data_IF_799277945769
#
_entry.id   IF_799277945769
#
_cell.length_a   1.000
_cell.length_b   1.000
_cell.length_c   1.000
_cell.angle_alpha   90.00
_cell.angle_beta   90.00
_cell.angle_gamma   90.00
#
_symmetry.space_group_name_H-M   'P 1'
#
loop_
_entity.id
_entity.type
_entity.pdbx_description
1 polymer ?
#
# COMPACT_ATOMS: atom_id res chain seq x y z
N UNK A 1 82.11 10.74 11.77
CA UNK A 1 83.19 9.59 11.45
C UNK A 1 84.46 9.49 12.07
N UNK A 2 84.39 8.37 13.15
CA UNK A 2 86.13 7.97 14.00
C UNK A 2 86.55 7.53 13.07
N UNK A 3 87.61 8.29 12.86
CA UNK A 3 88.79 8.19 12.06
C UNK A 3 89.74 6.13 12.58
N UNK A 4 89.15 5.48 12.09
CA UNK A 4 89.20 3.90 11.77
C UNK A 4 91.01 3.89 11.86
N UNK A 5 91.94 3.51 12.90
CA UNK A 5 93.34 2.87 12.76
C UNK A 5 93.28 1.61 12.83
N UNK A 6 93.51 1.44 11.60
CA UNK A 6 94.20 0.31 10.46
C UNK A 6 95.34 0.06 11.39
N UNK A 7 95.86 -1.25 11.65
CA UNK A 7 97.11 -2.18 12.08
C UNK A 7 98.00 -2.40 10.86
N UNK A 8 97.60 -2.37 9.91
CA UNK A 8 98.53 -2.06 8.93
C UNK A 8 98.10 -1.30 7.45
N UNK A 9 98.12 0.12 7.84
CA UNK A 9 97.36 0.70 6.89
C UNK A 9 98.01 0.93 5.46
N UNK A 10 97.56 1.01 4.22
CA UNK A 10 97.79 0.95 2.65
C UNK A 10 98.98 1.60 2.72
N UNK A 11 98.62 3.04 3.40
CA UNK A 11 99.53 4.09 3.06
C UNK A 11 101.13 3.53 4.19
N UNK A 12 100.76 2.89 5.38
CA UNK A 12 101.61 2.53 6.55
C UNK A 12 102.31 1.52 5.61
N UNK A 13 102.18 0.32 4.70
CA UNK A 13 102.82 -0.70 4.03
C UNK A 13 103.53 -0.07 2.76
N UNK A 14 102.81 0.99 2.50
CA UNK A 14 103.87 1.38 1.16
C UNK A 14 105.03 1.98 2.14
N UNK A 15 105.07 2.79 3.43
CA UNK A 15 105.78 3.34 3.95
C UNK A 15 107.21 2.38 4.39
N UNK A 16 106.60 1.50 4.74
CA UNK A 16 107.44 0.11 5.52
C UNK A 16 107.83 -0.65 4.24
N UNK A 17 107.26 -0.87 3.21
CA UNK A 17 108.00 -1.22 2.04
C UNK A 17 108.74 -0.55 1.25
N UNK A 18 108.89 0.74 1.14
CA UNK A 18 109.66 2.08 0.66
C UNK A 18 110.80 1.85 1.64
N UNK A 19 111.09 2.04 2.75
CA UNK A 19 111.46 2.10 3.82
C UNK A 19 112.76 1.09 3.48
N UNK A 20 112.53 -0.17 4.32
CA UNK A 20 112.98 -1.57 4.04
C UNK A 20 113.36 -1.98 2.56
N UNK A 21 113.01 -1.61 1.58
CA UNK A 21 113.32 -1.24 0.28
C UNK A 21 114.71 -0.81 0.06
N UNK A 22 114.77 0.36 0.35
CA UNK A 22 116.17 1.63 0.64
C UNK A 22 116.78 1.09 1.20
N UNK A 23 116.49 0.61 2.42
CA UNK A 23 117.51 0.39 3.44
C UNK A 23 118.32 -1.44 3.00
N UNK A 24 117.32 -2.02 2.17
CA UNK A 24 118.22 -3.18 1.82
C UNK A 24 118.88 -2.68 0.47
N UNK A 25 118.07 -1.97 -0.01
CA UNK A 25 119.19 -1.99 -1.16
C UNK A 25 120.47 -1.08 -1.33
N UNK A 26 120.22 0.01 -0.20
CA UNK A 26 121.54 0.90 0.19
C UNK A 26 122.31 0.08 0.75
N UNK A 27 122.27 -1.12 2.11
CA UNK A 27 122.84 -1.90 2.57
C UNK A 27 124.02 -2.90 1.75
N UNK A 28 122.51 -3.80 1.20
CA UNK A 28 123.22 -4.28 -0.27
C UNK A 28 124.30 -3.82 -1.11
N UNK A 29 123.85 -2.44 -1.74
CA UNK A 29 125.04 -1.79 -2.19
C UNK A 29 125.95 -1.44 -1.77
N UNK A 30 126.25 -0.78 -0.18
CA UNK A 30 127.26 -0.96 0.52
C UNK A 30 128.25 -2.06 0.66
N UNK A 31 127.60 -3.42 1.02
CA UNK A 31 127.84 -4.37 1.05
C UNK A 31 129.19 -4.92 0.10
N UNK A 32 128.51 -4.75 -1.44
CA UNK A 32 128.72 -5.06 -2.57
C UNK A 32 130.23 -4.02 -2.86
N UNK A 33 130.06 -2.70 -2.52
CA UNK A 33 130.97 -1.72 -3.08
C UNK A 33 132.08 -1.71 -1.72
N UNK A 34 131.97 -1.86 -0.68
CA UNK A 34 132.64 -1.78 0.23
C UNK A 34 133.59 -3.00 0.61
N UNK A 35 132.74 -4.28 0.40
CA UNK A 35 133.21 -5.41 1.02
C UNK A 35 133.74 -6.36 -0.25
N UNK A 36 132.67 -6.67 -1.17
CA UNK A 36 133.28 -7.56 -2.52
C UNK A 36 134.19 -6.79 -3.33
N UNK A 37 133.74 -5.78 -3.51
CA UNK A 37 135.26 -4.88 -4.78
C UNK A 37 136.15 -5.72 -3.98
N UNK A 38 137.13 -5.22 -3.00
CA UNK A 38 137.68 -5.81 -2.51
C UNK A 38 138.41 -7.39 -2.84
N UNK A 39 137.41 -7.88 -3.02
CA UNK A 39 137.44 -9.68 -3.30
C UNK A 39 137.65 -9.74 -4.79
N UNK A 40 136.66 -9.06 -5.78
CA UNK A 40 136.36 -9.18 -7.24
C UNK A 40 137.72 -8.69 -7.45
N UNK A 41 138.30 -7.45 -7.12
CA UNK A 41 139.42 -6.99 -7.74
C UNK A 41 140.87 -8.11 -8.01
N UNK A 42 140.99 -8.64 -6.89
CA UNK A 42 142.21 -9.75 -7.48
C UNK A 42 141.78 -11.09 -8.32
N UNK A 43 140.23 -11.11 -8.38
CA UNK A 43 140.64 -12.50 -9.85
C UNK A 43 139.95 -11.26 -11.34
N UNK A 44 139.95 -10.22 -10.78
CA UNK A 44 139.11 -9.52 -12.37
C UNK A 44 139.62 -8.00 -12.50
N UNK A 45 140.37 -7.60 -13.50
CA UNK A 45 141.21 -6.25 -13.30
C UNK A 45 139.89 -5.48 -13.57
N UNK A 46 138.92 -5.00 -12.92
CA UNK A 46 137.80 -3.88 -13.33
C UNK A 46 137.75 -2.35 -12.29
N UNK A 47 137.71 -2.01 -12.87
CA UNK A 47 137.63 -0.50 -12.27
C UNK A 47 136.61 -0.34 -11.21
N UNK A 48 136.71 0.41 -10.16
CA UNK A 48 136.30 1.07 -9.37
C UNK A 48 135.20 1.54 -9.74
N UNK A 49 134.98 2.68 -10.63
CA UNK A 49 133.99 3.55 -10.85
C UNK A 49 132.93 2.32 -12.22
N UNK A 50 133.47 1.18 -12.31
CA UNK A 50 132.69 0.83 -13.66
C UNK A 50 132.02 -0.47 -12.56
N UNK A 51 132.41 -0.62 -11.34
CA UNK A 51 131.61 -2.31 -10.40
C UNK A 51 130.50 -1.04 -9.72
N UNK A 52 131.32 0.30 -9.43
CA UNK A 52 130.66 1.11 -8.90
C UNK A 52 129.08 1.49 -9.34
N UNK A 53 128.92 1.63 -10.82
CA UNK A 53 128.12 2.12 -11.54
C UNK A 53 127.42 0.74 -11.42
N UNK A 54 127.75 -0.59 -12.11
CA UNK A 54 126.87 -2.04 -11.56
C UNK A 54 126.24 -2.23 -10.91
N UNK A 55 127.09 -2.02 -9.49
CA UNK A 55 125.97 -2.18 -8.57
C UNK A 55 124.45 -1.27 -8.35
N UNK A 56 124.90 0.45 -8.80
CA UNK A 56 123.62 0.92 -8.74
C UNK A 56 122.66 0.48 -9.93
N UNK A 57 123.12 0.21 -11.04
CA UNK A 57 122.20 -0.58 -12.26
C UNK A 57 121.33 -1.35 -11.55
N UNK A 58 122.42 -2.82 -11.17
CA UNK A 58 121.41 -3.74 -10.34
C UNK A 58 120.38 -3.98 -9.54
N UNK A 59 120.98 -2.61 -8.63
CA UNK A 59 120.13 -2.19 -7.42
C UNK A 59 118.83 -1.41 -7.89
N UNK A 60 118.85 -0.87 -8.90
CA UNK A 60 117.80 -0.42 -9.70
C UNK A 60 116.85 -1.63 -10.13
N UNK A 61 117.53 -2.55 -10.81
CA UNK A 61 116.77 -3.53 -11.31
C UNK A 61 116.39 -4.05 -10.10
N UNK A 62 116.59 -4.73 -8.82
CA UNK A 62 116.43 -5.88 -8.16
C UNK A 62 115.26 -4.91 -7.31
N UNK A 63 115.23 -3.44 -7.41
CA UNK A 63 114.07 -2.71 -6.75
C UNK A 63 112.91 -2.59 -7.42
N UNK A 64 112.90 -2.42 -8.65
CA UNK A 64 111.95 -3.16 -9.89
C UNK A 64 111.07 -3.71 -9.66
N UNK A 65 111.89 -5.35 -9.24
CA UNK A 65 111.02 -6.75 -8.89
C UNK A 65 110.13 -6.25 -8.07
N UNK A 66 111.56 -5.94 -6.93
CA UNK A 66 110.54 -6.24 -6.06
C UNK A 66 109.26 -5.39 -5.72
N UNK A 67 109.25 -4.22 -6.26
CA UNK A 67 108.18 -2.94 -6.11
C UNK A 67 107.05 -3.30 -6.94
N UNK A 68 107.61 -4.29 -8.12
CA UNK A 68 106.52 -5.33 -8.72
C UNK A 68 105.57 -6.13 -8.33
N UNK A 69 106.63 -7.13 -7.26
CA UNK A 69 105.86 -7.60 -6.63
C UNK A 69 105.11 -7.52 -5.08
N UNK A 70 105.46 -6.10 -5.14
CA UNK A 70 104.42 -5.48 -3.94
C UNK A 70 103.27 -4.72 -4.50
N UNK A 71 103.55 -4.18 -5.81
CA UNK A 71 102.47 -3.58 -6.55
C UNK A 71 101.13 -4.61 -6.68
N UNK A 72 101.71 -6.03 -7.11
CA UNK A 72 100.67 -7.35 -7.09
C UNK A 72 99.86 -7.35 -5.68
N UNK A 73 100.55 -7.12 -5.00
CA UNK A 73 99.37 -7.40 -4.08
C UNK A 73 98.26 -6.10 -3.13
N UNK A 74 98.86 -5.50 -3.63
CA UNK A 74 98.12 -4.34 -3.58
C UNK A 74 97.12 -3.52 -4.51
N UNK A 75 97.61 -4.04 -6.08
CA UNK A 75 96.73 -3.36 -7.01
C UNK A 75 95.74 -5.06 -7.12
N UNK A 76 96.26 -6.31 -6.94
CA UNK A 76 94.91 -7.33 -7.13
C UNK A 76 93.64 -7.13 -6.77
N UNK A 77 93.76 -6.82 -5.07
CA UNK A 77 92.58 -6.86 -4.58
C UNK A 77 91.78 -5.86 -5.28
N UNK A 78 92.32 -4.57 -5.49
CA UNK A 78 91.72 -3.21 -6.55
C UNK A 78 91.02 -3.70 -7.52
N UNK A 79 91.83 -4.69 -8.57
CA UNK A 79 91.52 -5.07 -9.37
C UNK A 79 89.89 -5.94 -8.99
N UNK A 80 89.97 -6.48 -8.49
CA UNK A 80 88.78 -8.03 -8.65
C UNK A 80 87.71 -6.76 -7.54
N UNK A 81 87.79 -5.37 -7.23
CA UNK A 81 86.77 -4.88 -6.29
C UNK A 81 86.41 -4.37 -7.73
N UNK A 82 86.91 -3.36 -8.66
CA UNK A 82 86.78 -3.33 -9.67
C UNK A 82 85.68 -3.73 -10.96
N UNK A 83 86.43 -4.77 -10.79
CA UNK A 83 85.53 -5.91 -11.37
C UNK A 83 84.42 -6.49 -10.74
N UNK A 84 84.45 -6.46 -9.72
CA UNK A 84 82.65 -6.63 -8.85
C UNK A 84 81.80 -5.44 -8.94
N UNK A 85 82.19 -4.47 -9.03
CA UNK A 85 82.37 -3.20 -9.61
C UNK A 85 80.89 -3.21 -11.01
N UNK A 86 81.89 -3.12 -11.98
CA UNK A 86 81.45 -3.33 -13.36
C UNK A 86 80.24 -4.21 -13.37
N UNK A 87 80.44 -6.01 -12.57
CA UNK A 87 79.30 -6.59 -12.69
C UNK A 87 77.75 -6.21 -11.89
N UNK A 88 78.38 -5.58 -10.98
CA UNK A 88 77.28 -4.71 -10.23
C UNK A 88 76.44 -3.75 -11.16
N UNK A 89 77.55 -3.27 -11.64
CA UNK A 89 76.52 -1.92 -12.61
C UNK A 89 76.17 -2.78 -14.29
N UNK A 90 76.24 -3.52 -14.29
CA UNK A 90 75.29 -4.60 -15.69
C UNK A 90 74.57 -5.53 -14.61
N UNK A 91 74.45 -5.22 -13.33
CA UNK A 91 72.68 -5.58 -12.93
C UNK A 91 73.23 -7.06 -11.83
N UNK A 92 74.49 -7.25 -11.74
CA UNK A 92 74.81 -8.63 -11.65
C UNK A 92 75.08 -8.60 -10.25
N UNK A 93 74.32 -8.20 -9.11
CA UNK A 93 74.28 -8.19 -7.67
C UNK A 93 74.57 -9.36 -6.55
N UNK A 94 74.63 -10.56 -7.34
CA UNK A 94 74.93 -11.65 -6.51
C UNK A 94 76.62 -11.71 -5.89
N UNK A 95 77.44 -10.94 -6.82
CA UNK A 95 78.67 -11.46 -6.37
C UNK A 95 79.42 -10.97 -5.27
N UNK A 96 79.69 -11.88 -4.17
CA UNK A 96 80.59 -11.47 -2.93
C UNK A 96 82.30 -11.42 -3.23
N UNK A 97 82.51 -10.15 -2.90
CA UNK A 97 83.88 -10.13 -2.88
C UNK A 97 84.80 -10.32 -1.51
N UNK A 98 85.22 -11.04 -1.99
CA UNK A 98 86.25 -11.77 -0.90
C UNK A 98 86.64 -10.86 -0.29
N UNK A 99 86.73 -10.84 1.49
CA UNK A 99 87.37 -9.73 1.93
C UNK A 99 88.77 -10.14 2.60
N UNK A 100 89.73 -9.27 1.95
CA UNK A 100 91.16 -9.12 2.03
C UNK A 100 91.14 -9.15 3.63
N UNK A 101 92.17 -10.45 3.67
CA UNK A 101 92.82 -10.66 5.51
C UNK A 101 93.41 -9.84 6.17
N UNK A 102 93.92 -8.76 5.46
CA UNK A 102 94.47 -7.86 5.40
C UNK A 102 93.90 -6.44 6.70
N UNK A 103 94.13 -6.39 8.07
CA UNK A 103 93.53 -4.91 8.48
C UNK A 103 93.97 -3.70 7.90
N UNK A 104 93.14 -2.82 6.80
CA UNK A 104 93.57 -2.25 5.52
C UNK A 104 92.50 -1.41 5.19
N UNK A 105 92.63 -0.18 4.58
CA UNK A 105 91.63 0.45 3.63
C UNK A 105 91.11 -0.61 2.52
N UNK A 106 91.57 -1.58 2.15
CA UNK A 106 90.89 -2.12 0.81
C UNK A 106 89.77 -3.28 1.22
N UNK A 107 90.31 -3.16 3.29
CA UNK A 107 89.09 -4.24 3.71
C UNK A 107 87.93 -3.65 3.98
N UNK A 108 88.11 -2.49 4.40
CA UNK A 108 87.24 -1.50 5.32
C UNK A 108 86.19 -1.55 3.35
N UNK A 109 86.76 -1.39 2.14
CA UNK A 109 86.32 -0.60 1.10
C UNK A 109 85.50 -2.01 0.70
N UNK A 110 85.89 -3.12 0.68
CA UNK A 110 85.37 -4.63 0.80
C UNK A 110 84.10 -4.60 1.40
N UNK A 111 84.58 -4.55 2.52
CA UNK A 111 83.35 -4.81 3.59
C UNK A 111 81.74 -3.35 3.14
N UNK A 112 82.58 -2.34 3.02
CA UNK A 112 81.64 -1.09 2.67
C UNK A 112 80.50 -1.52 1.30
N UNK A 113 81.44 -2.15 0.18
CA UNK A 113 81.05 -2.29 -1.17
C UNK A 113 80.16 -3.73 -0.97
N UNK A 114 80.64 -5.09 -0.06
CA UNK A 114 79.70 -5.73 0.32
C UNK A 114 77.88 -5.15 1.03
N UNK A 115 78.26 -4.14 1.59
CA UNK A 115 76.87 -3.56 2.58
C UNK A 115 76.24 -3.07 1.29
N UNK A 116 76.56 -2.38 0.38
CA UNK A 116 76.00 -1.99 -0.19
C UNK A 116 75.48 -2.92 -1.34
N UNK A 117 75.91 -3.78 -1.82
CA UNK A 117 75.70 -4.79 -2.83
C UNK A 117 74.44 -5.58 -1.80
N UNK A 118 74.59 -5.79 -0.97
CA UNK A 118 73.45 -6.20 0.41
C UNK A 118 72.37 -5.60 -0.08
N UNK A 119 71.98 -4.00 0.15
CA UNK A 119 71.27 -2.95 0.68
C UNK A 119 70.65 -3.37 -1.35
N UNK A 120 71.78 -2.87 -2.36
CA UNK A 120 70.76 -3.06 -3.58
C UNK A 120 69.97 -4.37 -3.61
N UNK A 121 70.44 -5.64 -3.18
CA UNK A 121 69.76 -6.60 -2.95
C UNK A 121 68.00 -6.94 -2.25
N UNK A 122 68.55 -5.95 -0.98
CA UNK A 122 67.15 -6.30 -0.40
C UNK A 122 66.39 -4.83 -1.02
N UNK A 123 66.50 -4.18 -1.63
CA UNK A 123 65.75 -3.19 -2.33
C UNK A 123 65.50 -3.52 -3.76
N UNK A 124 65.94 -3.99 -4.45
CA UNK A 124 65.24 -5.10 -5.61
C UNK A 124 64.52 -6.23 -5.14
N UNK A 125 64.48 -6.99 -3.88
CA UNK A 125 64.12 -7.96 -3.33
C UNK A 125 62.54 -7.48 -2.90
N UNK A 126 61.97 -6.14 -2.22
CA UNK A 126 61.53 -5.46 -1.63
C UNK A 126 60.47 -4.99 -3.03
N UNK A 127 60.93 -4.27 -4.03
CA UNK A 127 60.30 -3.71 -5.00
C UNK A 127 59.60 -5.07 -6.04
N UNK A 128 60.41 -6.28 -6.02
CA UNK A 128 59.58 -7.91 -6.31
C UNK A 128 58.60 -7.94 -5.96
N UNK A 129 58.48 -8.08 -4.21
CA UNK A 129 57.33 -7.90 -3.49
C UNK A 129 56.34 -7.31 -3.79
N UNK A 130 56.49 -5.96 -3.83
CA UNK A 130 55.60 -4.59 -4.19
C UNK A 130 55.14 -4.41 -5.25
N UNK A 131 55.35 -5.26 -6.43
CA UNK A 131 55.04 -5.15 -7.54
C UNK A 131 54.13 -6.97 -7.86
N UNK A 132 54.10 -7.66 -6.55
CA UNK A 132 53.46 -8.59 -6.59
C UNK A 132 52.07 -8.57 -5.78
N UNK A 133 52.50 -7.79 -5.11
CA UNK A 133 51.19 -7.07 -3.99
C UNK A 133 50.18 -6.08 -4.61
N UNK A 134 51.29 -5.55 -5.89
CA UNK A 134 50.49 -4.13 -6.48
C UNK A 134 49.68 -5.30 -7.14
N UNK A 135 50.35 -5.93 -8.04
CA UNK A 135 49.62 -6.95 -8.97
C UNK A 135 47.95 -7.90 -8.67
N UNK A 136 48.47 -7.91 -7.62
CA UNK A 136 47.38 -8.83 -6.76
C UNK A 136 46.14 -7.73 -6.19
N UNK A 137 46.17 -6.48 -6.09
CA UNK A 137 45.78 -5.32 -5.63
C UNK A 137 44.98 -4.89 -6.72
N UNK A 138 45.34 -4.83 -7.81
CA UNK A 138 44.57 -4.43 -9.24
C UNK A 138 43.54 -5.68 -9.85
N UNK A 139 43.82 -7.05 -9.30
CA UNK A 139 42.92 -8.08 -9.65
C UNK A 139 41.66 -7.66 -8.47
N UNK A 140 41.90 -7.76 -7.50
CA UNK A 140 40.93 -7.14 -6.29
C UNK A 140 40.26 -5.89 -7.07
N UNK A 141 40.73 -5.14 -7.32
CA UNK A 141 39.96 -3.36 -7.58
C UNK A 141 39.30 -4.13 -9.00
N UNK A 142 39.52 -4.68 -10.05
CA UNK A 142 38.67 -4.92 -11.14
C UNK A 142 37.84 -5.89 -10.53
N UNK A 143 37.54 -7.21 -9.73
CA UNK A 143 36.66 -7.87 -9.55
C UNK A 143 35.77 -6.78 -8.52
N UNK A 144 35.99 -5.86 -7.58
CA UNK A 144 35.48 -5.50 -6.67
C UNK A 144 34.43 -4.61 -8.25
N UNK A 145 35.25 -3.79 -8.88
CA UNK A 145 34.41 -3.17 -9.85
C UNK A 145 33.07 -3.83 -10.63
N UNK A 146 33.66 -4.99 -10.93
CA UNK A 146 33.07 -5.76 -12.00
C UNK A 146 31.84 -5.77 -10.67
N UNK A 147 31.81 -6.29 -9.78
CA UNK A 147 30.87 -6.55 -8.57
C UNK A 147 30.11 -5.41 -8.80
N UNK A 148 30.58 -4.04 -7.85
CA UNK A 148 30.03 -2.80 -8.28
C UNK A 148 29.05 -2.45 -9.68
N UNK A 149 29.30 -2.85 -10.65
CA UNK A 149 28.65 -2.69 -11.74
C UNK A 149 27.49 -3.94 -11.65
N UNK A 150 27.71 -4.62 -11.26
CA UNK A 150 26.53 -6.05 -11.52
C UNK A 150 25.05 -5.15 -10.43
N UNK A 151 25.57 -4.77 -9.15
CA UNK A 151 24.79 -4.28 -8.28
C UNK A 151 24.28 -2.63 -8.76
N UNK A 152 24.93 -2.32 -9.22
CA UNK A 152 23.77 -0.95 -9.94
C UNK A 152 23.28 -1.02 -11.33
N UNK A 153 23.45 -2.03 -11.97
CA UNK A 153 22.35 -2.77 -12.83
C UNK A 153 21.29 -3.19 -12.01
N UNK A 154 21.31 -4.18 -11.05
CA UNK A 154 20.14 -4.32 -10.23
C UNK A 154 19.41 -3.09 -9.38
N UNK A 155 20.48 -2.26 -8.80
CA UNK A 155 19.42 -1.10 -8.56
C UNK A 155 18.53 -0.56 -9.32
N UNK A 156 19.40 -0.54 -10.64
CA UNK A 156 18.57 0.24 -11.55
C UNK A 156 17.27 -0.21 -12.27
N UNK A 157 17.10 -1.56 -12.42
CA UNK A 157 16.18 -2.53 -12.47
C UNK A 157 14.78 -2.38 -11.27
N UNK A 158 15.62 -2.32 -9.83
CA UNK A 158 14.74 -1.72 -8.92
C UNK A 158 14.19 -0.31 -9.29
N UNK A 159 14.84 0.78 -9.73
CA UNK A 159 14.54 1.69 -9.57
C UNK A 159 13.25 1.65 -10.94
N UNK A 160 13.76 1.19 -11.71
CA UNK A 160 12.66 0.79 -13.14
C UNK A 160 11.12 0.40 -12.54
N UNK A 161 11.03 -0.40 -11.99
CA UNK A 161 9.96 -1.16 -11.38
C UNK A 161 9.48 0.28 -10.27
N UNK A 162 10.04 0.84 -9.54
CA UNK A 162 9.35 1.69 -8.40
C UNK A 162 8.84 2.53 -9.50
N UNK A 163 9.13 3.63 -10.57
CA UNK A 163 9.19 3.93 -11.70
C UNK A 163 7.86 3.41 -12.12
N UNK A 164 7.73 2.30 -12.92
CA UNK A 164 6.37 2.06 -13.02
C UNK A 164 5.09 1.79 -12.14
N UNK A 165 5.62 1.39 -10.91
CA UNK A 165 4.73 1.62 -9.66
C UNK A 165 3.70 2.62 -9.49
N UNK A 166 4.60 3.76 -9.45
CA UNK A 166 4.20 5.19 -9.01
C UNK A 166 3.48 5.21 -10.32
N UNK A 167 3.54 5.07 -11.71
CA UNK A 167 3.13 5.40 -13.16
C UNK A 167 1.22 4.51 -12.62
N UNK A 168 1.63 3.22 -12.22
CA UNK A 168 0.49 2.20 -12.36
C UNK A 168 -0.69 3.34 -10.93
N UNK A 169 0.31 3.70 -9.62
CA UNK A 169 -0.45 4.26 -8.56
C UNK A 169 -1.14 5.53 -9.35
N UNK A 170 -0.42 6.38 -9.81
CA UNK A 170 -1.01 7.53 -10.38
C UNK A 170 -2.08 7.23 -11.62
N UNK A 171 -2.64 6.04 -12.14
CA UNK A 171 -3.39 5.66 -13.02
C UNK A 171 -4.84 5.11 -12.22
N UNK A 172 -4.25 4.35 -11.05
CA UNK A 172 -5.52 3.71 -10.12
C UNK A 172 -5.89 5.14 -9.02
N UNK A 173 -5.36 6.42 -9.15
CA UNK A 173 -5.83 7.80 -8.54
C UNK A 173 -6.72 8.19 -9.23
N UNK A 174 -6.38 7.98 -10.60
CA UNK A 174 -7.40 8.85 -11.65
C UNK A 174 -8.52 8.13 -11.92
N UNK A 175 -8.63 6.96 -11.87
CA UNK A 175 -9.61 5.57 -11.45
C UNK A 175 -10.99 6.18 -10.89
N UNK A 176 -9.73 6.27 -8.99
CA UNK A 176 -10.53 6.62 -7.75
C UNK A 176 -11.19 7.84 -8.15
N UNK A 177 -10.71 8.97 -8.17
CA UNK A 177 -11.39 10.17 -8.77
C UNK A 177 -12.44 10.18 -10.02
N UNK A 178 -12.43 9.61 -10.65
CA UNK A 178 -13.98 9.34 -11.59
C UNK A 178 -14.81 8.42 -10.07
N UNK A 179 -13.97 7.53 -9.96
CA UNK A 179 -15.23 6.91 -9.21
C UNK A 179 -16.08 7.61 -7.78
N UNK A 180 -15.23 8.61 -7.44
CA UNK A 180 -15.81 9.46 -6.54
C UNK A 180 -16.47 10.58 -7.01
N UNK A 181 -16.45 11.13 -8.18
CA UNK A 181 -17.32 11.66 -8.81
C UNK A 181 -18.61 11.63 -9.24
N UNK A 182 -18.82 9.93 -10.02
CA UNK A 182 -19.93 9.29 -9.91
C UNK A 182 -21.04 9.24 -8.05
N UNK A 183 -19.74 8.64 -7.69
CA UNK A 183 -20.52 8.10 -6.05
C UNK A 183 -20.42 9.77 -5.53
N UNK A 184 -20.66 10.67 -6.31
CA UNK A 184 -20.85 11.84 -5.18
C UNK A 184 -22.49 12.66 -6.01
N UNK A 185 -22.29 12.19 -7.46
CA UNK A 185 -23.33 12.31 -7.87
C UNK A 185 -24.59 11.50 -8.01
N UNK A 186 -24.33 10.35 -7.60
CA UNK A 186 -24.90 9.03 -6.82
C UNK A 186 -25.90 9.90 -5.40
N UNK A 187 -25.03 10.07 -4.41
CA UNK A 187 -25.68 10.27 -3.28
C UNK A 187 -26.15 11.73 -3.24
N UNK A 188 -25.87 12.24 -4.11
CA UNK A 188 -27.06 13.70 -4.52
C UNK A 188 -28.61 13.11 -5.11
N UNK A 189 -28.29 12.50 -6.18
CA UNK A 189 -29.68 11.79 -6.42
C UNK A 189 -30.42 10.84 -5.74
N UNK A 190 -29.81 10.12 -4.98
CA UNK A 190 -30.48 9.19 -3.68
C UNK A 190 -30.86 10.35 -2.68
N UNK A 191 -30.61 11.80 -2.30
CA UNK A 191 -30.63 12.54 -1.22
C UNK A 191 -32.10 13.65 -1.63
N UNK A 192 -32.23 13.49 -2.88
CA UNK A 192 -33.34 14.04 -3.93
C UNK A 192 -34.66 13.04 -3.41
N UNK A 193 -34.05 11.79 -4.12
CA UNK A 193 -35.55 10.81 -4.26
C UNK A 193 -35.55 10.76 -2.64
N UNK A 194 -35.22 11.02 -1.59
CA UNK A 194 -35.33 10.80 -0.31
C UNK A 194 -36.02 12.00 0.13
N UNK A 195 -35.78 13.68 -0.77
CA UNK A 195 -37.00 13.99 -0.16
C UNK A 195 -38.08 14.17 -0.68
N UNK A 196 -37.81 13.65 -1.92
CA UNK A 196 -39.50 13.30 -2.89
C UNK A 196 -40.32 12.45 -1.96
N UNK A 197 -39.76 11.06 -1.45
CA UNK A 197 -40.42 10.18 -1.08
C UNK A 197 -41.04 10.48 -0.12
N UNK A 198 -40.16 11.70 0.96
CA UNK A 198 -40.36 12.46 2.22
C UNK A 198 -42.13 12.94 1.94
N UNK A 199 -41.88 13.66 0.99
CA UNK A 199 -43.04 14.80 0.58
C UNK A 199 -44.41 13.66 0.61
N UNK A 200 -43.68 12.83 -0.72
CA UNK A 200 -45.08 11.80 -0.91
C UNK A 200 -45.47 10.92 0.55
N UNK A 201 -44.94 10.60 1.14
CA UNK A 201 -45.01 10.06 2.93
C UNK A 201 -46.31 11.08 3.42
N UNK A 202 -46.07 12.42 3.82
CA UNK A 202 -46.57 13.24 4.23
C UNK A 202 -47.68 13.76 3.88
N UNK A 203 -48.20 13.61 2.03
CA UNK A 203 -49.09 13.45 1.34
C UNK A 203 -50.31 12.34 1.73
N UNK A 204 -49.76 11.20 1.66
CA UNK A 204 -50.18 10.42 2.20
C UNK A 204 -50.87 10.31 3.59
N UNK A 205 -50.25 10.45 4.75
CA UNK A 205 -50.39 10.65 5.88
C UNK A 205 -52.14 11.59 6.09
N UNK A 206 -51.83 12.59 5.15
CA UNK A 206 -53.07 14.14 5.47
C UNK A 206 -54.40 12.78 4.24
N UNK A 207 -53.84 11.99 3.50
CA UNK A 207 -55.23 11.55 2.65
C UNK A 207 -55.63 10.42 3.69
N UNK A 208 -54.77 9.61 4.57
CA UNK A 208 -55.29 8.99 5.34
C UNK A 208 -56.13 9.39 6.88
N UNK A 209 -55.50 10.46 7.12
CA UNK A 209 -56.37 11.50 7.69
C UNK A 209 -58.13 11.79 7.57
N UNK A 210 -58.22 12.05 6.26
CA UNK A 210 -59.21 12.64 5.57
C UNK A 210 -59.66 11.48 5.94
N UNK A 211 -59.98 10.19 5.05
CA UNK A 211 -60.40 9.05 4.75
C UNK A 211 -60.77 8.06 6.26
N UNK A 212 -60.02 8.41 7.15
CA UNK A 212 -60.12 8.07 8.64
C UNK A 212 -61.64 8.80 9.15
N UNK A 213 -61.77 10.65 8.90
CA UNK A 213 -62.92 11.16 9.33
C UNK A 213 -63.64 10.41 8.60
N UNK A 214 -63.67 10.57 7.18
CA UNK A 214 -64.92 10.17 5.85
C UNK A 214 -65.91 8.97 6.62
N UNK A 215 -64.79 8.11 7.08
CA UNK A 215 -65.51 6.75 7.07
C UNK A 215 -66.10 7.23 8.63
N UNK A 216 -65.49 7.77 10.03
CA UNK A 216 -65.54 8.34 11.11
C UNK A 216 -67.43 8.46 10.54
N UNK A 217 -67.40 9.75 9.93
CA UNK A 217 -68.99 10.06 9.59
C UNK A 217 -70.03 9.69 9.15
N UNK A 218 -69.40 8.04 7.99
CA UNK A 218 -70.56 7.45 7.20
C UNK A 218 -71.01 6.49 8.38
N UNK A 219 -69.86 5.58 9.28
CA UNK A 219 -70.49 5.01 10.57
C UNK A 219 -71.23 5.53 11.46
N UNK A 220 -71.29 7.28 11.89
CA UNK A 220 -72.07 7.67 12.66
C UNK A 220 -73.34 8.19 11.69
N UNK A 221 -73.41 8.07 10.77
CA UNK A 221 -74.74 8.34 9.81
C UNK A 221 -75.55 7.47 9.77
N UNK A 222 -74.77 6.34 9.64
CA UNK A 222 -75.29 4.82 9.71
C UNK A 222 -76.19 4.19 10.77
N UNK A 223 -75.17 4.58 12.18
CA UNK A 223 -75.92 4.20 13.19
C UNK A 223 -77.12 5.27 13.52
N UNK A 224 -77.06 6.26 13.12
CA UNK A 224 -78.12 7.12 13.61
C UNK A 224 -79.32 7.04 12.53
N UNK A 225 -78.99 6.19 11.24
CA UNK A 225 -79.69 5.86 10.50
C UNK A 225 -80.61 4.54 10.90
N UNK A 226 -80.30 3.79 12.28
CA UNK A 226 -80.48 2.59 12.64
C UNK A 226 -81.15 3.48 13.93
N UNK A 227 -81.05 3.71 14.48
CA UNK A 227 -81.48 4.70 15.57
C UNK A 227 -82.99 5.16 15.35
N UNK A 228 -82.94 5.95 14.05
CA UNK A 228 -84.48 6.49 13.05
C UNK A 228 -85.12 5.53 12.77
N UNK A 229 -84.90 4.17 12.31
CA UNK A 229 -85.31 3.24 12.19
C UNK A 229 -86.17 2.23 12.89
N UNK A 230 -85.07 2.15 14.55
CA UNK A 230 -85.94 1.94 15.27
C UNK A 230 -87.23 2.52 16.40
N UNK A 231 -87.05 3.98 15.98
CA UNK A 231 -88.13 4.78 16.60
C UNK A 231 -88.73 4.79 15.25
N UNK A 232 -88.86 3.89 14.24
CA UNK A 232 -90.23 3.47 13.36
C UNK A 232 -90.96 2.77 13.76
N UNK A 233 -89.62 1.59 14.16
CA UNK A 233 -90.59 0.35 14.51
C UNK A 233 -91.93 0.16 15.69
N UNK A 234 -91.37 2.10 16.55
CA UNK A 234 -92.48 2.08 18.14
C UNK A 234 -93.76 2.70 16.94
N UNK A 235 -93.69 3.48 15.89
CA UNK A 235 -94.63 3.79 15.54
C UNK A 235 -95.58 3.35 14.49
N UNK A 236 -94.88 2.18 13.91
CA UNK A 236 -95.18 0.87 12.99
C UNK A 236 -96.40 0.17 14.12
N UNK A 237 -96.06 -0.43 15.43
CA UNK A 237 -96.63 -0.69 16.03
C UNK A 237 -97.55 -0.27 16.85
N UNK A 238 -97.80 1.06 17.12
CA UNK A 238 -98.87 1.93 16.88
C UNK A 238 -100.01 1.81 16.55
N UNK A 239 -99.49 1.88 14.94
CA UNK A 239 -100.07 1.40 13.77
C UNK A 239 -100.90 0.14 13.59
N UNK A 240 -100.54 -1.15 14.28
CA UNK A 240 -100.41 -2.41 14.29
C UNK A 240 -102.15 -2.15 15.74
N UNK A 241 -101.43 -1.43 16.58
CA UNK A 241 -102.48 -1.83 17.85
C UNK A 241 -104.47 -1.08 17.11
N UNK A 242 -103.97 0.24 16.64
CA UNK A 242 -104.66 0.90 16.02
C UNK A 242 -105.76 -0.09 15.06
N UNK A 243 -105.23 -0.65 13.84
CA UNK A 243 -106.04 -1.52 12.92
C UNK A 243 -106.17 -2.95 13.40
N UNK A 244 -105.89 -3.31 14.82
CA UNK A 244 -106.41 -4.71 16.10
C UNK A 244 -107.51 -3.34 16.28
N UNK A 245 -107.50 -2.67 16.96
CA UNK A 245 -108.93 -1.52 17.38
C UNK A 245 -110.10 -1.55 16.86
N UNK A 246 -109.53 -1.13 15.30
CA UNK A 246 -110.70 -0.89 14.34
C UNK A 246 -111.44 -2.14 13.81
N UNK A 247 -110.76 -3.74 14.11
CA UNK A 247 -110.90 -4.46 13.62
C UNK A 247 -111.99 -5.25 14.81
N UNK A 248 -111.77 -4.98 16.13
CA UNK A 248 -112.74 -5.25 17.26
C UNK A 248 -114.16 -4.34 17.08
N UNK A 249 -113.84 -3.17 16.57
CA UNK A 249 -115.11 -2.20 16.66
C UNK A 249 -115.64 -2.81 15.34
N UNK A 250 -115.20 -3.04 14.42
CA UNK A 250 -115.91 -3.47 12.89
C UNK A 250 -116.52 -5.24 13.38
N UNK A 251 -116.03 -5.15 14.29
CA UNK A 251 -116.43 -7.10 14.51
C UNK A 251 -117.96 -6.75 15.37
N UNK A 252 -117.82 -5.75 16.50
CA UNK A 252 -119.00 -5.36 17.12
C UNK A 252 -120.47 -4.72 16.07
N UNK A 253 -119.69 -3.94 14.76
CA UNK A 253 -120.80 -3.54 14.28
C UNK A 253 -121.63 -4.96 13.01
N UNK A 254 -120.80 -5.24 12.88
CA UNK A 254 -121.16 -6.60 12.47
C UNK A 254 -122.11 -7.97 12.89
N UNK A 255 -121.94 -7.23 14.33
CA UNK A 255 -122.63 -8.73 15.25
C UNK A 255 -124.00 -7.79 15.50
N UNK A 256 -124.16 -6.19 15.71
CA UNK A 256 -125.01 -5.07 15.72
C UNK A 256 -126.09 -5.22 14.18
N UNK A 257 -125.01 -5.57 13.03
CA UNK A 257 -125.98 -5.57 11.93
C UNK A 257 -126.59 -6.74 11.81
N UNK A 258 -126.12 -7.80 12.27
CA UNK A 258 -126.71 -9.00 12.33
C UNK A 258 -127.79 -9.41 13.08
N UNK A 259 -127.25 -8.69 14.67
CA UNK A 259 -128.99 -8.80 14.98
C UNK A 259 -129.93 -8.07 15.23
N UNK A 260 -129.53 -6.56 14.22
CA UNK A 260 -130.20 -5.97 13.94
C UNK A 260 -131.27 -6.50 12.03
N UNK A 261 -130.63 -7.38 11.56
CA UNK A 261 -131.28 -7.91 10.57
C UNK A 261 -131.95 -9.20 11.07
N UNK A 262 -132.01 -9.84 12.46
CA UNK A 262 -132.16 -10.72 12.87
C UNK A 262 -133.83 -10.18 13.64
N UNK A 263 -133.50 -9.05 13.95
CA UNK A 263 -134.81 -8.49 14.64
C UNK A 263 -135.88 -7.65 13.83
N UNK A 264 -135.09 -7.25 12.25
CA UNK A 264 -135.61 -6.92 11.06
C UNK A 264 -136.66 -7.85 10.68
N UNK A 265 -135.94 -9.09 10.98
CA UNK A 265 -136.97 -10.15 10.07
C UNK A 265 -137.79 -10.78 11.31
N UNK A 266 -137.99 -11.12 12.12
CA UNK A 266 -139.02 -11.28 13.39
C UNK A 266 -139.90 -9.88 13.67
N UNK A 267 -139.45 -8.38 12.86
CA UNK A 267 -140.79 -7.88 12.67
C UNK A 267 -141.63 -7.94 11.36
N UNK A 268 -141.07 -8.14 10.22
CA UNK A 268 -141.34 -8.43 8.68
C UNK A 268 -142.34 -9.46 9.54
N UNK A 269 -141.88 -10.61 10.35
CA UNK A 269 -142.81 -12.12 10.32
C UNK A 269 -144.17 -11.83 10.80
N UNK A 270 -143.81 -11.12 12.08
CA UNK A 270 -145.24 -10.56 12.76
C UNK A 270 -145.97 -9.41 11.80
N UNK A 271 -145.37 -8.68 11.12
CA UNK A 271 -146.06 -7.59 10.54
C UNK A 271 -146.77 -8.42 9.26
N UNK A 272 -146.05 -9.55 8.54
CA UNK A 272 -147.03 -10.26 7.47
C UNK A 272 -148.08 -11.35 8.46
N UNK A 273 -148.27 -11.82 9.77
CA UNK A 273 -149.04 -12.09 10.83
C UNK A 273 -149.89 -11.22 10.84
N UNK A 274 -150.13 -9.73 10.82
CA UNK A 274 -151.16 -8.83 11.25
C UNK A 274 -152.06 -8.59 10.43
N UNK A 275 -151.76 -8.82 9.04
CA UNK A 275 -152.41 -8.73 7.85
C UNK A 275 -152.31 -8.18 7.22
N UNK A 276 -153.97 -7.40 6.83
CA UNK A 276 -153.85 -5.75 6.39
C UNK A 276 -153.37 -4.58 7.03
N UNK A 277 -153.67 -4.94 8.56
CA UNK A 277 -152.91 -3.57 9.58
C UNK A 277 -151.80 -3.83 9.68
N UNK A 278 -151.07 -4.72 9.54
CA UNK A 278 -150.06 -5.10 9.26
C UNK A 278 -148.43 -4.02 8.15
N UNK A 279 -149.37 -4.23 6.63
CA UNK A 279 -148.53 -3.99 5.63
C UNK A 279 -147.27 -3.17 6.06
N UNK A 280 -147.90 -1.72 6.40
CA UNK A 280 -147.18 -0.40 6.47
C UNK A 280 -145.84 -1.02 7.34
N UNK A 281 -145.52 -1.43 8.32
CA UNK A 281 -145.07 -1.79 9.24
C UNK A 281 -143.77 -3.27 8.51
N UNK A 282 -144.45 -4.04 8.19
CA UNK A 282 -143.85 -4.54 6.70
C UNK A 282 -142.51 -4.17 6.12
N UNK A 283 -143.27 -3.11 5.66
CA UNK A 283 -142.20 -2.63 4.46
C UNK A 283 -140.69 -1.68 4.88
N UNK A 284 -141.71 -1.17 6.79
CA UNK A 284 -140.46 -0.49 7.09
C UNK A 284 -139.23 -1.63 7.60
N UNK A 285 -140.11 -2.67 8.09
CA UNK A 285 -139.26 -3.79 8.57
C UNK A 285 -138.14 -4.45 7.16
N UNK A 286 -138.67 -4.85 6.42
CA UNK A 286 -137.84 -5.30 4.87
C UNK A 286 -136.81 -4.04 5.02
N UNK A 287 -137.13 -2.41 4.51
CA UNK A 287 -135.98 -1.54 4.59
C UNK A 287 -135.21 -1.80 5.69
N UNK A 288 -135.46 -2.06 7.06
CA UNK A 288 -134.50 -2.26 8.15
C UNK A 288 -133.52 -3.55 7.67
N UNK A 289 -134.08 -4.39 7.13
CA UNK A 289 -133.12 -5.52 6.51
C UNK A 289 -132.82 -5.36 5.75
N UNK A 290 -132.78 -4.56 4.77
CA UNK A 290 -131.77 -4.70 3.44
C UNK A 290 -130.70 -3.55 4.05
N UNK A 291 -130.89 -2.25 4.47
CA UNK A 291 -130.27 -1.76 5.46
C UNK A 291 -129.38 -2.72 6.32
N UNK A 292 -129.11 -3.87 7.41
CA UNK A 292 -128.76 -4.20 7.89
C UNK A 292 -128.12 -5.11 7.18
N UNK A 293 -128.54 -6.36 6.26
CA UNK A 293 -127.64 -7.20 5.08
C UNK A 293 -126.83 -5.84 4.46
N UNK A 294 -126.84 -4.67 3.96
CA UNK A 294 -125.94 -4.11 3.52
C UNK A 294 -124.67 -3.13 4.45
N UNK A 295 -125.00 -3.44 5.58
CA UNK A 295 -124.39 -3.22 6.60
C UNK A 295 -123.20 -4.51 6.87
N UNK A 296 -123.73 -5.47 7.19
CA UNK A 296 -123.33 -6.33 7.31
C UNK A 296 -121.91 -6.81 6.12
N UNK A 297 -122.62 -6.40 4.87
CA UNK A 297 -121.61 -6.41 3.52
C UNK A 297 -120.67 -5.10 3.54
N UNK A 298 -120.94 -4.35 4.08
CA UNK A 298 -119.96 -3.05 3.80
C UNK A 298 -118.73 -3.26 5.32
N UNK A 299 -119.45 -4.40 6.48
CA UNK A 299 -118.34 -4.66 7.53
C UNK A 299 -117.74 -5.97 7.23
N UNK A 300 -118.32 -6.25 6.05
CA UNK A 300 -116.80 -7.28 5.40
C UNK A 300 -116.09 -7.02 4.66
N UNK A 301 -116.47 -6.09 4.14
CA UNK A 301 -115.12 -5.50 3.07
C UNK A 301 -114.11 -4.32 4.00
N UNK A 302 -114.52 -3.87 5.05
CA UNK A 302 -114.05 -3.04 5.46
C UNK A 302 -113.15 -4.46 6.90
N UNK A 303 -113.91 -5.49 7.05
CA UNK A 303 -112.60 -6.15 7.84
C UNK A 303 -111.55 -6.74 6.98
N UNK A 304 -111.85 -7.55 5.59
CA UNK A 304 -110.74 -8.28 4.44
C UNK A 304 -109.68 -6.94 4.61
N UNK A 305 -110.14 -5.41 4.53
CA UNK A 305 -109.10 -4.17 4.28
C UNK A 305 -108.34 -4.13 5.55
N UNK A 306 -108.89 -4.30 6.65
CA UNK A 306 -108.37 -4.16 8.04
C UNK A 306 -107.39 -5.68 8.24
N UNK A 307 -107.46 -6.54 7.34
CA UNK A 307 -106.67 -7.81 7.21
C UNK A 307 -105.84 -7.24 6.52
N UNK A 308 -105.96 -6.87 5.31
CA UNK A 308 -104.54 -6.17 4.18
C UNK A 308 -103.43 -5.17 5.29
N UNK A 309 -104.22 -4.68 6.10
CA UNK A 309 -103.77 -3.32 6.61
C UNK A 309 -102.54 -4.15 7.47
N UNK A 310 -103.31 -5.03 8.48
CA UNK A 310 -102.42 -5.35 9.42
C UNK A 310 -101.36 -6.78 8.62
N UNK A 311 -101.58 -7.46 7.62
CA UNK A 311 -100.73 -8.00 6.78
C UNK A 311 -99.34 -7.05 6.47
N UNK A 312 -99.86 -5.94 5.80
CA UNK A 312 -98.76 -4.83 4.84
C UNK A 312 -98.21 -4.18 6.32
N UNK A 313 -98.48 -4.10 7.46
CA UNK A 313 -97.83 -3.81 8.49
C UNK A 313 -97.01 -4.48 9.22
N UNK A 314 -97.49 -5.85 9.54
CA UNK A 314 -96.39 -6.99 8.95
C UNK A 314 -95.33 -6.91 8.66
N UNK A 315 -95.43 -6.85 6.80
CA UNK A 315 -94.31 -7.03 6.18
C UNK A 315 -93.20 -5.78 6.42
N UNK A 316 -94.27 -4.57 6.63
CA UNK A 316 -92.93 -3.25 7.30
C UNK A 316 -92.27 -3.41 8.33
N UNK A 317 -92.66 -4.10 9.13
CA UNK A 317 -92.04 -3.93 10.70
C UNK A 317 -90.93 -4.95 10.30
N UNK A 318 -91.57 -6.40 9.45
CA UNK A 318 -89.55 -7.68 8.93
C UNK A 318 -88.47 -6.47 8.09
N UNK A 319 -89.09 -5.70 7.31
CA UNK A 319 -88.67 -4.64 6.47
C UNK A 319 -87.45 -3.81 7.27
N UNK A 320 -87.93 -3.24 8.26
CA UNK A 320 -87.65 -2.26 8.89
C UNK A 320 -86.27 -3.71 10.13
N UNK A 321 -86.23 -4.39 10.34
CA UNK A 321 -85.71 -5.11 11.46
C UNK A 321 -84.79 -5.67 10.56
N UNK A 322 -84.98 -5.91 9.14
CA UNK A 322 -83.73 -6.27 8.72
C UNK A 322 -82.81 -5.03 8.16
N UNK A 323 -83.22 -3.62 7.86
CA UNK A 323 -82.69 -2.42 7.65
C UNK A 323 -81.88 -2.42 9.18
N UNK A 324 -82.46 -2.27 10.14
CA UNK A 324 -81.56 -2.26 11.52
C UNK A 324 -80.41 -3.08 11.31
N UNK A 325 -80.59 -4.29 11.12
CA UNK A 325 -79.39 -5.15 10.83
C UNK A 325 -78.83 -5.19 9.90
N UNK A 326 -78.85 -4.60 8.93
CA UNK A 326 -77.84 -4.59 7.75
C UNK A 326 -76.93 -3.19 7.57
N UNK A 327 -77.42 -1.88 8.51
CA UNK A 327 -77.06 -0.95 9.27
C UNK A 327 -76.37 -0.98 10.05
N UNK A 328 -76.32 -2.15 11.26
CA UNK A 328 -75.81 -1.86 12.15
C UNK A 328 -74.46 -3.09 11.43
N UNK A 329 -74.95 -4.03 11.25
CA UNK A 329 -73.58 -4.66 10.14
C UNK A 329 -72.60 -3.69 9.55
N UNK A 330 -73.11 -2.93 8.58
CA UNK A 330 -72.39 -1.87 8.06
C UNK A 330 -72.04 -0.83 8.96
N UNK A 331 -72.27 -0.50 9.75
CA UNK A 331 -71.63 0.22 10.93
C UNK A 331 -70.29 -0.36 11.30
N UNK A 332 -70.34 -1.54 11.99
CA UNK A 332 -69.12 -2.37 12.23
C UNK A 332 -68.07 -2.76 11.16
N UNK A 333 -68.22 -3.05 9.97
CA UNK A 333 -67.63 -2.81 8.87
C UNK A 333 -66.90 -1.57 8.88
N UNK A 334 -67.35 -0.51 8.70
CA UNK A 334 -66.99 1.38 8.97
C UNK A 334 -65.75 0.81 9.85
N UNK A 335 -66.25 0.21 11.16
CA UNK A 335 -65.10 0.46 12.37
C UNK A 335 -64.07 -0.43 12.07
N UNK A 336 -63.79 -1.84 11.32
CA UNK A 336 -63.03 -2.42 10.95
C UNK A 336 -62.34 -1.71 9.51
N UNK A 337 -62.91 -0.75 8.68
CA UNK A 337 -62.10 0.02 7.71
C UNK A 337 -61.37 0.63 8.66
N UNK A 338 -61.91 1.69 9.26
CA UNK A 338 -60.93 2.50 10.26
C UNK A 338 -59.62 1.79 10.83
N UNK A 339 -59.80 1.04 11.33
CA UNK A 339 -59.00 -0.23 11.69
C UNK A 339 -57.54 -0.38 11.01
N UNK A 340 -58.25 -0.56 9.40
CA UNK A 340 -57.09 -0.82 8.44
C UNK A 340 -56.63 0.67 8.33
N UNK A 341 -56.91 1.35 8.41
CA UNK A 341 -56.90 2.74 8.03
C UNK A 341 -55.36 3.37 8.59
N UNK A 342 -55.86 3.16 10.47
CA UNK A 342 -54.77 3.60 11.23
C UNK A 342 -53.60 2.36 11.34
N UNK A 343 -53.98 1.53 10.89
CA UNK A 343 -52.86 0.61 10.22
C UNK A 343 -51.82 1.00 9.30
N UNK A 344 -52.58 1.43 8.02
CA UNK A 344 -51.62 2.06 7.30
C UNK A 344 -51.22 3.41 7.35
N UNK A 345 -51.40 4.00 8.11
CA UNK A 345 -50.95 5.67 8.95
C UNK A 345 -49.54 4.91 9.72
N UNK A 346 -49.92 3.72 10.25
CA UNK A 346 -48.42 3.50 10.97
C UNK A 346 -47.50 2.99 10.20
N UNK A 347 -48.06 2.01 9.21
CA UNK A 347 -47.12 1.99 7.73
C UNK A 347 -46.44 3.17 6.92
N UNK A 348 -47.11 3.74 7.05
CA UNK A 348 -46.20 5.20 6.46
C UNK A 348 -45.46 5.99 7.03
N UNK A 349 -45.65 5.76 8.66
CA UNK A 349 -45.20 6.72 9.10
C UNK A 349 -43.96 6.10 9.61
N UNK A 350 -43.93 4.51 9.69
CA UNK A 350 -42.27 3.84 9.58
C UNK A 350 -41.83 4.22 8.23
N UNK A 351 -42.05 4.25 7.04
CA UNK A 351 -41.44 4.48 5.75
C UNK A 351 -41.11 5.91 6.06
N UNK A 352 -41.86 7.05 6.30
CA UNK A 352 -41.29 8.18 6.79
C UNK A 352 -40.08 8.30 7.22
N UNK A 353 -40.26 7.19 8.80
CA UNK A 353 -38.69 7.41 9.77
C UNK A 353 -37.18 6.94 8.50
N UNK A 354 -37.56 5.42 8.02
CA UNK A 354 -36.62 5.03 7.20
C UNK A 354 -35.91 6.18 6.18
N UNK A 355 -36.90 6.46 5.54
CA UNK A 355 -36.24 7.74 4.57
C UNK A 355 -35.82 8.69 5.39
N UNK A 356 -36.01 9.36 6.63
CA UNK A 356 -34.85 9.88 7.42
C UNK A 356 -33.58 9.18 7.63
N UNK A 357 -33.52 7.88 7.98
CA UNK A 357 -32.58 7.06 8.09
C UNK A 357 -31.44 7.11 7.02
N UNK A 358 -32.00 7.16 5.78
CA UNK A 358 -31.97 6.95 4.44
C UNK A 358 -31.04 8.73 4.24
N UNK A 359 -31.52 9.37 4.47
CA UNK A 359 -30.71 10.52 4.42
C UNK A 359 -29.99 10.70 5.20
N UNK A 360 -29.58 10.29 6.42
CA UNK A 360 -28.50 10.34 7.26
C UNK A 360 -27.26 9.59 6.77
N UNK A 361 -27.57 8.49 6.21
CA UNK A 361 -26.55 7.61 5.81
C UNK A 361 -26.27 7.81 4.40
N UNK A 362 -26.63 8.91 3.59
CA UNK A 362 -26.11 9.71 2.63
C UNK A 362 -25.41 10.68 2.79
N UNK A 363 -25.28 11.31 3.83
CA UNK A 363 -24.69 12.60 4.71
C UNK A 363 -23.73 11.99 5.06
N UNK A 364 -23.98 10.41 5.79
CA UNK A 364 -22.36 10.24 6.10
C UNK A 364 -21.28 9.76 5.26
N UNK A 365 -21.99 9.14 3.90
CA UNK A 365 -21.55 8.41 2.79
C UNK A 365 -20.87 9.93 2.10
N UNK A 366 -21.32 10.72 2.25
CA UNK A 366 -21.13 12.13 1.36
C UNK A 366 -19.33 12.72 2.10
N UNK A 367 -19.32 12.77 3.26
CA UNK A 367 -18.37 12.82 4.30
C UNK A 367 -17.04 11.72 4.36
N UNK A 368 -17.40 10.31 4.22
CA UNK A 368 -16.40 9.51 3.59
C UNK A 368 -16.11 9.52 2.08
N UNK A 369 -16.76 9.80 1.60
CA UNK A 369 -16.02 10.21 -0.27
C UNK A 369 -15.05 11.13 0.03
N UNK A 370 -15.44 12.68 0.71
CA UNK A 370 -14.70 13.80 0.81
C UNK A 370 -13.17 13.26 1.45
N UNK A 371 -13.63 12.15 2.36
CA UNK A 371 -12.03 11.87 2.96
C UNK A 371 -11.24 10.89 1.60
N UNK A 372 -11.95 10.36 1.11
CA UNK A 372 -11.07 9.37 0.08
C UNK A 372 -10.93 10.56 -0.66
N UNK A 373 -11.13 11.79 -1.46
CA UNK A 373 -10.27 12.61 -2.11
C UNK A 373 -9.37 12.99 -1.25
N UNK A 374 -9.15 13.38 -0.41
CA UNK A 374 -8.43 14.07 0.44
C UNK A 374 -6.97 12.54 0.88
N UNK A 375 -7.29 11.41 0.77
CA UNK A 375 -6.73 10.53 0.50
C UNK A 375 -5.96 10.23 -0.42
N UNK A 376 -6.85 10.16 -1.46
CA UNK A 376 -6.42 9.88 -3.06
C UNK A 376 -5.65 11.27 -3.45
N UNK A 377 -5.65 12.37 -2.99
CA UNK A 377 -4.16 13.43 -2.80
C UNK A 377 -3.46 13.20 -2.52
N UNK A 378 -3.22 12.56 -1.09
CA UNK A 378 -1.46 12.46 -0.42
C UNK A 378 -1.34 11.39 -1.01
N UNK A 379 -1.89 10.07 -1.76
CA UNK A 379 -1.24 9.35 -2.70
C UNK A 379 -0.35 9.61 -3.80
N UNK A 380 -1.12 10.66 -4.59
CA UNK A 380 -1.12 11.23 -6.12
C UNK A 380 0.39 11.81 -5.47
N UNK A 381 0.45 13.06 -4.92
CA UNK A 381 1.92 13.24 -4.18
C UNK A 381 2.60 12.34 -4.42
N UNK A 382 2.80 11.50 -3.26
CA UNK A 382 3.52 10.48 -2.75
C UNK A 382 4.42 9.95 -4.18
N UNK A 383 2.80 9.22 -5.26
CA UNK A 383 3.61 8.65 -6.54
C UNK A 383 4.41 9.84 -7.41
N UNK A 384 4.20 10.91 -7.20
CA UNK A 384 4.78 11.96 -8.08
C UNK A 384 6.28 11.47 -7.22
N UNK A 385 6.37 11.71 -6.43
CA UNK A 385 7.85 12.39 -5.60
C UNK A 385 8.21 10.89 -5.82
N UNK A 386 7.64 9.45 -5.55
CA UNK A 386 8.45 8.39 -5.88
C UNK A 386 8.94 8.03 -7.14
N UNK A 387 8.45 8.82 -8.16
CA UNK A 387 8.41 8.97 -9.79
C UNK A 387 10.04 9.54 -9.90
N UNK A 388 10.01 10.63 -9.27
CA UNK A 388 10.83 11.80 -9.56
C UNK A 388 12.31 11.25 -8.69
N UNK A 389 12.26 10.65 -7.19
CA UNK A 389 13.35 9.84 -6.73
C UNK A 389 14.07 8.62 -7.48
N UNK A 390 12.39 7.47 -8.20
CA UNK A 390 13.33 6.86 -9.29
C UNK A 390 14.37 7.01 -9.88
N UNK A 391 14.04 8.39 -10.83
CA UNK A 391 14.86 9.07 -11.55
C UNK A 391 15.86 9.59 -11.03
N UNK A 392 15.82 10.36 -10.04
CA UNK A 392 17.37 10.61 -9.40
C UNK A 392 18.52 9.57 -9.27
N UNK A 393 17.28 8.66 -8.41
CA UNK A 393 18.28 7.49 -8.38
C UNK A 393 19.06 6.60 -9.51
N UNK A 394 18.40 6.73 -11.00
CA UNK A 394 18.73 6.17 -12.44
C UNK A 394 19.76 7.04 -12.96
N UNK A 395 19.94 8.68 -12.64
CA UNK A 395 20.81 9.60 -12.82
C UNK A 395 21.94 9.09 -12.05
N UNK A 396 22.07 8.87 -10.76
CA UNK A 396 22.95 8.90 -9.75
C UNK A 396 23.15 7.25 -10.49
N UNK A 397 23.18 6.23 -10.72
CA UNK A 397 23.47 5.24 -11.64
C UNK A 397 23.97 5.55 -12.41
N UNK A 398 23.74 6.12 -13.53
CA UNK A 398 24.76 6.79 -14.59
C UNK A 398 26.15 7.28 -14.48
N UNK A 399 26.18 8.63 -13.05
CA UNK A 399 27.25 8.81 -12.64
C UNK A 399 28.22 7.91 -11.77
N UNK A 400 27.68 6.55 -11.34
CA UNK A 400 28.42 5.70 -10.43
C UNK A 400 29.15 4.50 -11.91
N UNK A 401 28.27 4.39 -13.06
CA UNK A 401 29.18 3.70 -14.13
C UNK A 401 29.89 4.34 -14.83
N UNK A 402 30.02 5.30 -14.92
CA UNK A 402 31.41 6.26 -15.36
C UNK A 402 32.48 6.62 -14.49
N UNK A 403 32.25 6.53 -12.95
CA UNK A 403 33.20 6.55 -12.04
C UNK A 403 33.43 4.70 -11.73
N UNK A 404 32.77 3.86 -12.19
CA UNK A 404 33.73 2.36 -12.22
C UNK A 404 34.22 2.53 -13.26
N UNK A 405 33.82 3.07 -14.93
CA UNK A 405 34.86 2.76 -16.15
C UNK A 405 36.00 3.65 -15.79
N UNK A 406 35.79 4.45 -15.39
CA UNK A 406 37.38 5.64 -14.52
C UNK A 406 38.36 4.49 -13.35
N UNK A 407 37.98 3.90 -12.41
CA UNK A 407 38.77 2.76 -11.77
C UNK A 407 38.98 1.56 -12.52
N UNK A 408 38.57 1.30 -13.65
CA UNK A 408 39.17 -0.07 -14.30
C UNK A 408 40.29 0.84 -15.06
N UNK A 409 39.78 2.22 -15.86
CA UNK A 409 41.32 2.11 -16.38
C UNK A 409 42.43 2.74 -15.48
N UNK A 410 41.85 3.04 -14.43
CA UNK A 410 43.16 3.57 -13.51
C UNK A 410 43.71 2.33 -13.12
N UNK A 411 43.10 0.90 -13.02
CA UNK A 411 43.76 0.06 -12.62
C UNK A 411 44.61 -0.90 -13.62
N UNK A 412 44.43 -0.51 -14.71
CA UNK A 412 44.95 -0.86 -16.19
C UNK A 412 46.32 0.34 -16.30
N UNK A 413 46.40 1.64 -16.17
CA UNK A 413 47.35 1.99 -15.63
C UNK A 413 48.07 1.56 -14.40
N UNK A 414 47.69 1.45 -13.60
CA UNK A 414 48.82 0.88 -12.49
C UNK A 414 49.08 -0.23 -12.49
N UNK A 415 48.53 -1.20 -13.08
CA UNK A 415 48.88 -2.74 -13.70
C UNK A 415 50.34 -2.07 -14.83
N UNK A 416 50.04 -1.60 -15.50
CA UNK A 416 51.09 -1.42 -16.56
C UNK A 416 52.64 -0.74 -16.04
N UNK A 417 51.97 0.31 -15.07
CA UNK A 417 53.29 1.20 -14.16
C UNK A 417 54.16 -0.30 -13.49
N UNK A 418 53.36 -1.13 -13.21
CA UNK A 418 53.98 -1.83 -12.32
C UNK A 418 54.72 -3.18 -13.04
N UNK A 419 54.17 -3.01 -14.03
CA UNK A 419 55.07 -3.80 -15.29
C UNK A 419 56.27 -3.02 -15.66
N UNK A 420 55.73 -2.30 -16.03
CA UNK A 420 57.24 -1.08 -16.95
C UNK A 420 58.14 -1.44 -15.24
N UNK A 421 57.92 -1.26 -13.82
CA UNK A 421 58.80 -1.12 -12.92
C UNK A 421 59.59 -2.63 -12.69
N UNK A 422 58.48 -3.76 -12.98
CA UNK A 422 59.21 -4.80 -13.15
C UNK A 422 60.06 -5.38 -13.99
N UNK A 423 60.21 -4.77 -15.10
CA UNK A 423 60.94 -4.93 -16.28
C UNK A 423 62.23 -4.16 -15.89
N UNK A 424 62.01 -2.85 -15.14
CA UNK A 424 63.27 -2.35 -15.22
C UNK A 424 64.18 -2.97 -14.03
N UNK A 425 63.26 -3.67 -13.11
CA UNK A 425 64.39 -4.56 -11.94
C UNK A 425 64.72 -5.63 -12.00
N UNK A 426 63.73 -6.70 -13.32
CA UNK A 426 64.33 -7.36 -13.83
C UNK A 426 66.00 -7.87 -14.69
N UNK A 427 66.28 -6.20 -14.93
CA UNK A 427 67.70 -6.10 -15.41
C UNK A 427 68.81 -6.70 -14.27
N UNK A 428 68.35 -6.22 -13.12
CA UNK A 428 68.89 -6.87 -11.84
C UNK A 428 69.08 -8.53 -11.35
N UNK A 429 70.25 -9.08 -11.91
CA UNK A 429 70.41 -10.09 -11.07
C UNK A 429 70.75 -10.82 -9.81
N UNK A 430 69.35 -11.04 -9.08
CA UNK A 430 69.77 -10.85 -7.67
C UNK A 430 69.87 -12.64 -7.31
N UNK A 431 69.39 -12.93 -8.11
CA UNK A 431 69.90 -14.77 -7.78
C UNK A 431 70.91 -15.28 -8.11
#
# INVERSE_FOLDING_TARGET
MEKKKYRFSLRLKLVLFTTTLALVTYSVSAVFIYIIYDYVQNYWDVSEHFFTITTFVLGIIWSGILAFFAARVIVKPLEKLEAAASEAAKGNLHQVIEISKSDDEVRALGIAFNKMLKNLRDIVHNIDQHFESTNQSVVKIRQASEQANHHSMSIRSSADEISKGAESASEAIQNTAEAVELATELAEEVQQKAADSKQKSNAMMKILDRSKQAVNQLVDGIQKLADEQEASLKDVDHLKQNAMQVETIITLVGEIAEQTNLLALNASIEAARAGEHGKGFAVVADEIRKLADQSAQAVQRISGLITAIQEDVSAVVVKINDNVSYAKREANNGKTTNHAISEMSGSVNEVATEIGRITDLVDRQLESIQNTVKQSQEVAAVAEETSAGAQEVNASIHEQASTIEQVDGLAHALEEQAKNLNKQINQFKVN
#
